data_IF_213836005546
#
_entry.id   IF_213836005546
#
_cell.length_a   1.000
_cell.length_b   1.000
_cell.length_c   1.000
_cell.angle_alpha   90.00
_cell.angle_beta   90.00
_cell.angle_gamma   90.00
#
_symmetry.space_group_name_H-M   'P 1'
#
loop_
_entity.id
_entity.type
_entity.pdbx_description
1 polymer ?
#
# COMPACT_ATOMS: atom_id res chain seq x y z
N UNK A 1 -13.57 -6.37 4.42
CA UNK A 1 -12.88 -7.45 3.60
C UNK A 1 -13.72 -7.58 2.83
N UNK A 2 -13.19 -7.25 1.22
CA UNK A 2 -14.10 -7.75 0.31
C UNK A 2 -13.17 -8.92 -0.83
N UNK A 3 -14.71 -9.62 -1.24
CA UNK A 3 -13.63 -10.67 -2.23
C UNK A 3 -14.43 -10.02 -3.48
N UNK A 4 -13.77 -9.92 -4.62
CA UNK A 4 -13.86 -9.52 -5.91
C UNK A 4 -14.14 -11.01 -6.51
N UNK A 5 -14.62 -11.08 -7.29
CA UNK A 5 -14.39 -12.27 -8.28
C UNK A 5 -13.56 -11.72 -9.62
N UNK A 6 -12.74 -12.83 -10.14
CA UNK A 6 -11.98 -12.19 -11.19
C UNK A 6 -11.19 -13.56 -11.43
N UNK A 7 -11.13 -13.83 -13.11
CA UNK A 7 -10.58 -14.60 -13.81
C UNK A 7 -9.83 -15.57 -13.08
N UNK A 8 -10.03 -16.72 -12.79
CA UNK A 8 -8.81 -17.25 -12.81
C UNK A 8 -9.03 -17.07 -10.63
N UNK A 9 -9.98 -16.71 -9.75
CA UNK A 9 -9.91 -16.87 -8.19
C UNK A 9 -10.72 -16.03 -7.89
N UNK A 10 -11.14 -15.81 -6.41
CA UNK A 10 -11.51 -14.96 -6.00
C UNK A 10 -10.44 -14.35 -5.26
N UNK A 11 -10.26 -12.93 -4.83
CA UNK A 11 -9.45 -11.99 -4.97
C UNK A 11 -9.80 -11.36 -3.61
N UNK A 12 -9.43 -11.22 -2.60
CA UNK A 12 -9.78 -10.42 -1.62
C UNK A 12 -8.64 -9.28 -1.06
N UNK A 13 -9.85 -8.25 -0.75
CA UNK A 13 -8.81 -6.81 -0.60
C UNK A 13 -9.12 -6.82 1.23
N UNK A 14 -7.58 -6.22 1.76
CA UNK A 14 -7.78 -5.81 3.23
C UNK A 14 -7.00 -4.60 3.35
N UNK A 15 -7.39 -3.58 4.37
CA UNK A 15 -6.86 -2.87 4.53
C UNK A 15 -6.07 -2.33 6.01
N UNK A 16 -5.04 -1.69 5.95
CA UNK A 16 -4.17 -1.39 7.20
C UNK A 16 -4.09 0.01 7.10
N UNK A 17 -4.04 0.41 8.26
CA UNK A 17 -3.80 2.03 8.81
C UNK A 17 -3.11 2.01 9.74
N UNK A 18 -1.67 2.93 9.20
CA UNK A 18 -0.51 2.87 10.40
C UNK A 18 -0.51 4.21 10.65
N UNK A 19 -0.19 4.74 12.05
CA UNK A 19 0.46 5.31 12.07
C UNK A 19 1.64 6.09 11.35
N UNK A 20 1.68 7.01 10.91
CA UNK A 20 3.43 7.42 10.40
C UNK A 20 4.00 7.46 11.26
N UNK A 21 5.25 6.90 11.14
CA UNK A 21 6.70 6.08 11.78
C UNK A 21 7.49 7.52 11.90
N UNK A 22 7.94 8.27 13.14
CA UNK A 22 8.99 9.77 13.01
C UNK A 22 10.60 9.16 13.09
N UNK A 23 10.88 8.69 12.02
CA UNK A 23 12.17 8.57 11.92
C UNK A 23 12.37 8.59 10.14
N UNK A 24 13.92 9.64 10.43
CA UNK A 24 14.63 9.68 9.31
C UNK A 24 15.52 8.71 8.88
N UNK A 25 15.75 7.31 9.77
CA UNK A 25 16.93 6.61 9.62
C UNK A 25 16.42 5.64 8.78
N UNK A 26 17.03 5.32 7.55
CA UNK A 26 16.13 4.20 6.88
C UNK A 26 16.52 2.83 7.01
N UNK A 27 17.97 2.57 7.62
CA UNK A 27 18.14 1.39 8.34
C UNK A 27 17.03 0.77 9.60
N UNK A 28 16.88 1.71 10.28
CA UNK A 28 16.04 1.55 11.56
C UNK A 28 14.83 0.89 10.92
N UNK A 29 14.15 1.96 9.62
CA UNK A 29 13.05 1.64 9.15
C UNK A 29 12.41 0.41 8.56
N UNK A 30 13.42 -0.31 8.13
CA UNK A 30 13.68 -1.79 7.43
C UNK A 30 13.85 -2.45 8.57
N UNK A 31 14.42 -2.58 9.80
CA UNK A 31 14.10 -2.89 11.24
C UNK A 31 12.58 -3.35 11.92
N UNK A 32 12.03 -2.09 11.70
CA UNK A 32 10.71 -1.79 12.65
C UNK A 32 9.99 -2.39 11.38
N UNK A 33 9.74 -2.40 9.91
CA UNK A 33 9.45 -3.15 8.99
C UNK A 33 9.08 -4.84 9.16
N UNK A 34 10.56 -5.30 9.38
CA UNK A 34 10.85 -6.63 9.74
C UNK A 34 10.25 -6.79 11.13
N UNK A 35 9.95 -6.35 12.05
CA UNK A 35 9.54 -7.02 13.16
C UNK A 35 7.90 -6.43 13.14
N UNK A 36 7.19 -5.89 12.66
CA UNK A 36 5.50 -5.52 12.49
C UNK A 36 5.40 -6.86 11.37
N UNK A 37 4.71 -7.36 11.72
CA UNK A 37 3.26 -8.65 10.66
C UNK A 37 3.71 -8.32 9.38
N UNK A 38 3.01 -7.24 9.26
CA UNK A 38 2.22 -7.03 8.04
C UNK A 38 3.54 -6.32 7.51
N UNK A 39 4.29 -5.02 7.90
CA UNK A 39 5.49 -4.36 7.09
C UNK A 39 6.39 -5.63 6.67
N UNK A 40 6.72 -6.42 7.36
CA UNK A 40 7.51 -7.27 6.72
C UNK A 40 7.13 -8.38 5.43
N UNK A 41 5.69 -8.51 5.60
CA UNK A 41 4.94 -9.54 4.17
C UNK A 41 5.05 -8.09 3.02
N UNK A 42 4.86 -6.74 3.45
CA UNK A 42 4.69 -5.92 2.36
C UNK A 42 6.06 -5.63 1.71
N UNK A 43 7.29 -5.71 2.43
CA UNK A 43 8.42 -5.25 2.59
C UNK A 43 9.47 -6.68 1.17
N UNK A 44 8.76 -7.60 2.01
CA UNK A 44 8.78 -9.02 1.00
C UNK A 44 7.89 -9.23 -0.59
N UNK A 45 7.18 -8.51 -0.06
CA UNK A 45 6.43 -8.57 -1.77
C UNK A 45 7.00 -7.42 -2.66
N UNK A 46 7.22 -6.24 -2.21
CA UNK A 46 8.06 -5.19 -2.69
C UNK A 46 9.50 -5.93 -3.04
N UNK A 47 10.61 -6.38 -2.42
CA UNK A 47 11.19 -7.38 -2.78
C UNK A 47 10.95 -8.07 -3.85
N UNK A 48 10.03 -8.66 -3.68
CA UNK A 48 9.90 -10.04 -5.24
C UNK A 48 9.42 -9.17 -5.85
N UNK A 49 8.69 -8.45 -6.37
CA UNK A 49 8.05 -7.76 -7.23
C UNK A 49 9.35 -7.09 -8.06
N UNK A 50 10.01 -6.36 -7.18
CA UNK A 50 11.40 -6.02 -7.57
C UNK A 50 11.98 -6.56 -8.62
N UNK A 51 12.50 -7.76 -8.29
CA UNK A 51 13.78 -8.91 -8.28
C UNK A 51 13.10 -9.32 -9.89
N UNK A 52 11.28 -9.41 -9.49
CA UNK A 52 10.78 -10.39 -10.59
C UNK A 52 10.72 -9.52 -11.90
N UNK A 53 10.26 -8.28 -11.51
CA UNK A 53 9.95 -6.91 -12.71
C UNK A 53 11.23 -6.74 -13.50
N UNK A 54 12.59 -6.76 -12.71
CA UNK A 54 13.59 -6.28 -12.96
C UNK A 54 14.02 -4.99 -12.92
N UNK A 55 13.28 -4.50 -11.66
CA UNK A 55 13.16 -3.29 -11.57
C UNK A 55 14.80 -3.15 -10.62
N UNK A 56 15.63 -2.02 -11.01
CA UNK A 56 16.75 -1.92 -10.26
C UNK A 56 16.91 -1.93 -9.15
N UNK A 57 17.94 -2.79 -8.25
CA UNK A 57 18.39 -2.85 -6.80
C UNK A 57 17.76 -1.59 -6.06
N UNK A 58 16.73 -2.22 -5.09
CA UNK A 58 16.50 -1.51 -4.05
C UNK A 58 14.89 -0.29 -4.75
N UNK A 59 15.06 -0.24 -5.57
CA UNK A 59 14.14 0.92 -6.04
C UNK A 59 12.30 0.82 -5.52
N UNK A 60 11.97 -0.18 -5.67
CA UNK A 60 10.51 -0.96 -5.06
C UNK A 60 10.36 -0.95 -3.99
N UNK A 61 11.85 -1.19 -3.17
CA UNK A 61 11.89 -1.16 -1.92
C UNK A 61 12.05 -0.11 -1.42
N UNK A 62 12.61 0.95 -1.78
CA UNK A 62 12.60 2.81 -1.62
C UNK A 62 11.74 3.44 -1.67
N UNK A 63 10.87 3.44 -2.38
CA UNK A 63 9.35 3.81 -3.02
C UNK A 63 8.53 3.56 -1.66
N UNK A 64 8.57 2.17 -1.65
CA UNK A 64 7.53 1.50 -0.49
C UNK A 64 7.98 2.36 1.03
N UNK A 65 9.44 2.46 1.22
CA UNK A 65 10.43 2.95 2.43
C UNK A 65 9.64 4.60 2.60
N UNK A 66 9.55 4.87 1.24
CA UNK A 66 9.17 6.70 1.29
C UNK A 66 7.49 6.92 1.31
N UNK A 67 6.59 6.33 0.94
CA UNK A 67 5.27 5.78 0.67
C UNK A 67 4.69 5.97 2.21
N UNK A 68 5.63 4.97 2.68
CA UNK A 68 5.23 4.85 4.53
C UNK A 68 6.07 5.73 5.21
N UNK A 69 7.15 6.57 5.39
CA UNK A 69 7.41 7.18 5.94
C UNK A 69 8.20 8.74 5.66
N UNK A 70 8.72 8.88 4.66
CA UNK A 70 9.61 9.59 4.39
C UNK A 70 8.73 11.01 3.56
N UNK A 71 7.78 11.18 3.87
CA UNK A 71 6.62 12.51 3.73
C UNK A 71 6.60 12.77 4.84
N UNK A 72 7.44 14.17 5.09
CA UNK A 72 7.42 15.46 5.52
C UNK A 72 6.00 15.48 6.49
N UNK A 73 5.59 14.79 7.52
CA UNK A 73 4.23 15.26 8.06
C UNK A 73 4.48 16.68 8.85
N UNK A 74 3.76 17.52 8.49
CA UNK A 74 3.87 18.78 8.94
C UNK A 74 3.38 18.37 10.92
N UNK A 75 3.97 18.50 11.42
CA UNK A 75 4.77 18.01 12.90
C UNK A 75 3.11 18.78 13.91
N UNK A 76 2.56 19.26 13.18
CA UNK A 76 0.89 19.58 13.32
C UNK A 76 -0.29 18.79 13.98
N UNK A 77 0.04 17.72 12.32
CA UNK A 77 -1.13 16.71 12.45
C UNK A 77 -0.69 15.03 12.56
N UNK A 78 -0.54 15.12 13.79
CA UNK A 78 -0.68 13.35 14.66
C UNK A 78 -1.45 12.75 14.25
N UNK A 79 -2.36 12.87 13.19
CA UNK A 79 -3.68 12.27 12.88
C UNK A 79 -3.50 11.65 11.37
N UNK A 80 -2.14 11.66 10.83
CA UNK A 80 -2.32 11.34 9.66
C UNK A 80 -1.66 10.26 9.31
N UNK A 81 -3.09 9.15 9.53
CA UNK A 81 -2.94 7.49 8.87
C UNK A 81 -2.67 7.27 7.33
N UNK A 82 -1.62 6.47 7.31
CA UNK A 82 -0.97 6.34 5.82
C UNK A 82 -1.69 4.71 5.71
N UNK A 83 -2.69 4.54 4.86
CA UNK A 83 -3.59 3.53 4.22
C UNK A 83 -3.30 2.56 3.36
N UNK A 84 -2.79 1.40 3.76
CA UNK A 84 -2.44 -0.06 2.77
C UNK A 84 -3.38 -0.71 2.04
N UNK A 85 -3.79 -0.71 1.43
CA UNK A 85 -4.70 -1.68 0.56
C UNK A 85 -4.23 -3.11 -0.18
N UNK A 86 -4.20 -4.28 0.60
CA UNK A 86 -3.64 -5.41 -0.16
C UNK A 86 -4.51 -6.38 -0.55
N UNK A 87 -3.79 -6.53 -2.15
CA UNK A 87 -4.67 -7.65 -2.35
C UNK A 87 -4.41 -9.27 -2.46
N UNK A 88 -5.05 -9.96 -1.84
CA UNK A 88 -4.57 -11.41 -1.76
C UNK A 88 -5.02 -12.56 -2.68
N UNK A 89 -4.35 -13.36 -3.04
CA UNK A 89 -5.24 -14.66 -4.18
C UNK A 89 -4.78 -16.12 -3.03
N UNK A 90 -5.56 -16.92 -2.85
CA UNK A 90 -5.30 -17.80 -2.28
C UNK A 90 -4.42 -17.49 -0.90
N UNK A 91 -4.16 -16.70 0.36
CA UNK A 91 -3.35 -16.09 1.30
C UNK A 91 -2.36 -15.30 0.75
N UNK A 92 -1.99 -15.67 -0.71
CA UNK A 92 -0.76 -15.29 -1.32
C UNK A 92 -0.77 -13.82 -1.48
N UNK A 93 -0.01 -12.56 -1.34
CA UNK A 93 -0.35 -11.04 -1.41
C UNK A 93 0.14 -11.17 -2.81
N UNK A 94 -0.89 -10.67 -3.89
CA UNK A 94 -0.31 -10.59 -5.71
C UNK A 94 -0.52 -9.16 -5.55
N UNK A 95 -1.18 -8.17 -5.26
CA UNK A 95 -1.21 -6.72 -5.20
C UNK A 95 -0.93 -5.56 -3.83
N UNK A 96 -0.36 -4.83 -3.83
CA UNK A 96 -0.54 -3.70 -2.72
C UNK A 96 -1.07 -2.16 -3.35
N UNK A 97 -1.73 -1.88 -2.83
CA UNK A 97 -1.82 0.28 -3.17
C UNK A 97 -1.44 0.83 -1.42
N UNK A 98 -0.91 2.15 -1.80
CA UNK A 98 -0.21 3.04 -0.71
C UNK A 98 -1.19 4.37 -1.15
N UNK A 99 -1.84 4.74 -0.05
CA UNK A 99 -2.70 6.17 0.07
C UNK A 99 -2.05 6.88 1.27
N UNK A 100 -1.54 7.59 0.94
CA UNK A 100 -0.61 9.17 1.88
C UNK A 100 -1.91 9.88 2.08
N UNK A 101 -1.84 10.81 3.15
CA UNK A 101 -2.58 12.17 3.84
C UNK A 101 -3.02 12.66 2.40
N UNK A 102 -4.28 13.03 2.31
CA UNK A 102 -4.43 14.24 1.19
C UNK A 102 -4.70 13.16 -0.26
N UNK A 103 -4.76 11.65 0.15
CA UNK A 103 -5.34 10.73 -0.85
C UNK A 103 -5.21 10.76 -1.55
N UNK A 104 -3.61 11.04 -1.49
CA UNK A 104 -2.70 11.14 -3.11
C UNK A 104 -1.87 9.45 -2.79
N UNK A 105 -2.53 8.36 -4.03
CA UNK A 105 -2.06 7.42 -4.29
C UNK A 105 -0.16 7.27 -4.36
N UNK A 106 0.44 6.72 -3.96
CA UNK A 106 2.03 6.92 -4.18
C UNK A 106 2.79 6.07 -4.83
N UNK A 107 2.07 4.49 -4.30
CA UNK A 107 2.46 3.40 -4.73
C UNK A 107 1.14 2.69 -5.33
N UNK A 108 1.52 1.71 -5.99
CA UNK A 108 0.53 0.40 -6.57
C UNK A 108 1.31 -0.01 -7.29
N UNK A 109 1.18 -1.81 -6.79
CA UNK A 109 1.93 -3.11 -7.06
C UNK A 109 1.05 -3.81 -7.33
N UNK A 110 0.89 -4.66 -8.36
CA UNK A 110 0.51 -6.08 -8.76
C UNK A 110 1.87 -6.86 -9.14
N UNK A 111 2.01 -7.99 -8.63
CA UNK A 111 2.72 -9.60 -8.52
C UNK A 111 2.54 -9.86 -10.65
N UNK A 112 3.84 -9.78 -11.26
CA UNK A 112 3.64 -10.03 -12.40
C UNK A 112 2.89 -11.07 -12.92
N UNK A 113 2.74 -12.63 -12.30
CA UNK A 113 1.68 -13.73 -12.68
C UNK A 113 0.30 -13.55 -12.58
N UNK A 114 0.21 -12.23 -11.67
CA UNK A 114 -1.30 -11.61 -12.05
C UNK A 114 -2.04 -10.25 -12.48
N UNK A 115 -0.42 -9.97 -13.24
CA UNK A 115 -0.87 -9.26 -14.12
C UNK A 115 -2.19 -9.36 -15.67
N UNK A 116 -2.49 -8.52 -15.90
CA UNK A 116 -3.57 -8.48 -16.96
C UNK A 116 -4.94 -9.00 -16.37
N UNK A 117 -5.01 -9.43 -15.38
CA UNK A 117 -6.09 -9.85 -14.65
C UNK A 117 -7.18 -8.73 -14.23
N UNK A 118 -6.93 -7.32 -14.65
CA UNK A 118 -7.67 -6.34 -13.78
C UNK A 118 -7.40 -6.02 -12.37
N UNK A 119 -6.41 -6.46 -11.48
CA UNK A 119 -6.31 -6.25 -10.55
C UNK A 119 -5.68 -4.80 -9.85
N UNK A 120 -4.92 -4.07 -10.78
CA UNK A 120 -4.51 -2.64 -10.53
C UNK A 120 -6.35 -2.06 -10.66
N UNK A 121 -6.87 -1.99 -11.32
CA UNK A 121 -8.09 -1.45 -11.17
C UNK A 121 -9.17 -2.27 -10.25
N UNK A 122 -9.03 -3.18 -9.17
CA UNK A 122 -9.61 -3.69 -7.99
C UNK A 122 -9.05 -3.07 -7.16
N UNK A 123 -7.76 -2.78 -6.86
CA UNK A 123 -7.18 -2.01 -6.27
C UNK A 123 -7.32 -0.28 -6.12
N UNK A 124 -7.63 0.16 -7.57
CA UNK A 124 -7.94 1.59 -7.68
C UNK A 124 -9.55 1.59 -7.32
N UNK A 125 -10.53 0.64 -7.88
CA UNK A 125 -11.76 0.59 -7.10
C UNK A 125 -12.05 1.19 -5.84
N UNK A 126 -11.49 0.32 -4.71
CA UNK A 126 -11.21 0.25 -3.22
C UNK A 126 -10.46 1.21 -2.85
N UNK A 127 -9.76 2.05 -3.32
CA UNK A 127 -9.09 3.37 -3.13
C UNK A 127 -9.93 3.99 -3.07
N UNK A 128 -11.39 4.27 -4.37
CA UNK A 128 -11.74 5.38 -4.64
C UNK A 128 -13.12 5.11 -3.97
N UNK A 129 -13.39 4.11 -3.58
CA UNK A 129 -14.71 3.50 -2.44
C UNK A 129 -14.92 4.11 -1.12
N UNK A 130 -13.21 4.19 -1.09
CA UNK A 130 -12.69 4.36 0.63
C UNK A 130 -12.08 5.79 1.17
N UNK A 131 -11.38 6.28 0.29
CA UNK A 131 -10.70 7.75 0.84
C UNK A 131 -10.95 8.50 -0.66
N UNK A 132 -11.95 8.36 -1.52
CA UNK A 132 -12.13 9.63 -2.13
C UNK A 132 -13.71 9.88 -1.40
N UNK A 133 -14.01 11.11 -1.04
CA UNK A 133 -15.67 11.17 -0.44
C UNK A 133 -16.37 11.29 -1.60
N UNK A 134 -17.69 10.54 -1.29
CA UNK A 134 -18.60 10.35 -2.27
C UNK A 134 -18.92 11.70 -3.01
N UNK A 135 -19.07 11.48 -4.29
CA UNK A 135 -19.22 12.93 -4.91
C UNK A 135 -20.15 13.69 -4.30
N UNK A 136 -19.83 14.85 -3.23
CA UNK A 136 -20.76 15.47 -2.77
C UNK A 136 -20.59 15.60 -1.03
N UNK A 137 -19.77 15.27 -0.50
CA UNK A 137 -19.29 15.16 0.88
C UNK A 137 -18.00 15.95 1.16
N UNK A 138 -18.91 16.98 1.96
CA UNK A 138 -17.62 17.99 2.08
C UNK A 138 -16.53 17.68 3.48
N UNK A 139 -15.57 18.29 3.02
CA UNK A 139 -14.43 18.33 3.63
C UNK A 139 -14.77 18.87 5.49
N UNK A 140 -15.96 18.13 6.58
CA UNK A 140 -15.29 18.75 7.46
C UNK A 140 -14.00 18.40 7.78
N UNK A 141 -13.24 19.67 8.18
CA UNK A 141 -12.31 19.82 8.65
C UNK A 141 -12.23 19.49 9.90
N UNK A 142 -11.37 18.55 10.60
CA UNK A 142 -11.29 18.39 12.05
C UNK A 142 -9.62 18.65 12.34
#
# INVERSE_FOLDING_TARGET
TLDVPIDGGAVRTTRYTFAAFDTDDENHLQQQLRQDKIGSQLLEFAEAVEVMGGIGDGFVVGELKRALYQEPIDASNTSLRRCIVTLRCDDALVGMAIVVPQWQMRLLLVHQDHRGRRLSQVLLDEVQLRFLPPEGGALERV
#
